data_IF_234820690524
#
_entry.id   IF_234820690524
#
_cell.length_a   1.000
_cell.length_b   1.000
_cell.length_c   1.000
_cell.angle_alpha   90.00
_cell.angle_beta   90.00
_cell.angle_gamma   90.00
#
_symmetry.space_group_name_H-M   'P 1'
#
loop_
_entity.id
_entity.type
_entity.pdbx_description
1 polymer ?
#
# COMPACT_ATOMS: atom_id res chain seq x y z
N UNK A 1 -2.24 -0.55 -10.67
CA UNK A 1 -3.56 -0.23 -10.29
C UNK A 1 -4.66 -0.98 -9.44
N UNK A 2 -4.85 -0.94 -8.20
CA UNK A 2 -5.16 -2.32 -7.37
C UNK A 2 -6.85 -1.79 -6.94
N UNK A 3 -7.16 -0.58 -7.56
CA UNK A 3 -8.65 -0.19 -6.30
C UNK A 3 -9.61 -0.35 -7.95
N UNK A 4 -11.01 -1.33 -7.85
CA UNK A 4 -12.01 -0.71 -8.48
C UNK A 4 -12.40 0.54 -8.89
N UNK A 5 -12.92 0.66 -10.43
CA UNK A 5 -13.61 1.84 -10.22
C UNK A 5 -15.15 1.53 -10.72
N UNK A 6 -15.91 2.23 -9.76
CA UNK A 6 -17.94 2.11 -10.38
C UNK A 6 -17.86 3.73 -10.62
N UNK A 7 -18.91 3.82 -10.90
CA UNK A 7 -19.83 4.40 -11.76
C UNK A 7 -20.52 5.35 -10.35
N UNK A 8 -20.92 4.41 -9.49
CA UNK A 8 -21.81 4.66 -8.48
C UNK A 8 -21.06 5.00 -7.27
N UNK A 9 -20.08 4.73 -6.85
CA UNK A 9 -18.84 5.16 -5.72
C UNK A 9 -18.00 6.17 -6.22
N UNK A 10 -18.28 7.42 -6.18
CA UNK A 10 -17.27 8.51 -6.28
C UNK A 10 -17.33 9.26 -4.88
N UNK A 11 -16.10 9.87 -4.96
CA UNK A 11 -14.89 9.71 -6.06
C UNK A 11 -13.98 8.20 -5.79
N UNK A 12 -13.42 7.51 -6.48
CA UNK A 12 -13.23 6.41 -6.64
C UNK A 12 -11.70 6.78 -5.86
N UNK A 13 -11.10 5.25 -5.20
CA UNK A 13 -9.91 5.42 -4.05
C UNK A 13 -8.19 6.46 -5.31
N UNK A 14 -8.20 6.50 -6.21
CA UNK A 14 -7.52 6.75 -6.84
C UNK A 14 -7.54 8.56 -6.72
N UNK A 15 -8.84 8.76 -6.76
CA UNK A 15 -9.10 10.50 -6.44
C UNK A 15 -9.12 11.25 -5.53
N UNK A 16 -9.49 10.28 -4.80
CA UNK A 16 -9.47 10.38 -3.40
C UNK A 16 -8.44 10.60 -2.92
N UNK A 17 -7.46 10.02 -2.80
CA UNK A 17 -6.08 9.39 -3.03
C UNK A 17 -5.48 11.09 -2.99
N UNK A 18 -5.89 11.73 -4.83
CA UNK A 18 -4.62 12.53 -4.88
C UNK A 18 -5.20 14.08 -5.25
N UNK A 19 -6.47 13.99 -5.09
CA UNK A 19 -7.41 15.62 -5.28
C UNK A 19 -8.55 15.69 -3.54
N UNK A 20 -8.11 16.98 -3.41
CA UNK A 20 -9.25 17.99 -2.53
C UNK A 20 -8.04 17.48 -1.49
N UNK A 21 -8.96 17.89 -0.64
CA UNK A 21 -7.89 18.30 0.77
C UNK A 21 -7.23 17.69 1.61
N UNK A 22 -8.49 16.26 1.71
CA UNK A 22 -7.97 15.10 2.21
C UNK A 22 -6.62 14.05 1.52
N UNK A 23 -6.97 14.56 0.25
CA UNK A 23 -5.83 13.84 -0.87
C UNK A 23 -4.52 14.50 -0.78
N UNK A 24 -4.41 15.47 0.01
CA UNK A 24 -2.84 16.17 0.27
C UNK A 24 -2.41 15.67 1.65
N UNK A 25 -3.18 15.07 2.10
CA UNK A 25 -2.55 13.80 2.90
C UNK A 25 -1.94 12.65 2.28
N UNK A 26 -2.59 12.17 1.49
CA UNK A 26 -2.12 10.88 1.53
C UNK A 26 -1.35 10.68 -0.41
N UNK A 27 -2.15 11.61 -1.31
CA UNK A 27 -1.77 11.42 -2.72
C UNK A 27 -0.93 9.98 -2.83
N UNK A 28 0.45 9.48 -3.24
CA UNK A 28 1.04 8.59 -3.70
C UNK A 28 1.91 7.48 -2.43
N UNK A 29 1.43 8.40 -0.98
CA UNK A 29 2.40 7.48 -0.64
C UNK A 29 1.32 6.40 0.02
N UNK A 30 1.89 5.43 -0.35
CA UNK A 30 1.16 3.43 -0.10
C UNK A 30 0.96 3.50 1.37
N UNK A 31 1.76 3.73 2.06
CA UNK A 31 2.25 3.35 3.26
C UNK A 31 0.84 4.35 4.15
N UNK A 32 0.93 5.51 3.84
CA UNK A 32 -0.38 5.99 4.19
C UNK A 32 -1.47 5.97 4.06
N UNK A 33 -1.68 5.46 2.60
CA UNK A 33 -2.90 4.73 2.30
C UNK A 33 -3.45 3.24 3.00
N UNK A 34 -2.42 2.23 3.08
CA UNK A 34 -2.45 0.94 3.67
C UNK A 34 -2.43 1.68 5.56
N UNK A 35 -2.41 2.51 6.05
CA UNK A 35 -2.65 2.77 7.21
C UNK A 35 -4.11 3.15 7.82
N UNK A 36 -4.82 3.84 6.23
CA UNK A 36 -5.95 3.86 6.06
C UNK A 36 -7.10 2.56 6.12
N UNK A 37 -6.13 1.77 5.67
CA UNK A 37 -7.06 0.56 5.29
C UNK A 37 -6.56 -0.13 6.65
N UNK A 38 -5.59 -0.42 7.51
CA UNK A 38 -5.61 -0.82 8.93
C UNK A 38 -6.60 -0.50 9.43
N UNK A 39 -6.97 0.86 10.07
CA UNK A 39 -8.09 1.45 10.79
C UNK A 39 -9.17 1.15 10.01
N UNK A 40 -9.59 0.72 9.34
CA UNK A 40 -10.36 0.55 8.49
C UNK A 40 -11.08 -1.01 8.97
N UNK A 41 -9.56 -1.89 8.95
CA UNK A 41 -10.32 -3.45 9.26
C UNK A 41 -10.37 -3.74 10.90
N UNK A 42 -9.65 -2.49 11.43
CA UNK A 42 -9.36 -2.39 12.61
C UNK A 42 -10.70 -1.61 13.61
N UNK A 43 -11.92 -1.39 12.69
CA UNK A 43 -13.04 -0.42 13.17
C UNK A 43 -12.53 0.78 13.93
N UNK A 44 -11.19 1.03 13.42
CA UNK A 44 -10.63 2.62 14.34
C UNK A 44 -11.02 3.89 13.43
N UNK A 45 -11.72 5.04 13.89
CA UNK A 45 -12.13 5.88 13.10
C UNK A 45 -10.44 7.08 12.58
N UNK A 46 -10.98 8.23 12.37
CA UNK A 46 -10.08 8.73 11.66
C UNK A 46 -8.96 9.07 10.62
N UNK A 47 -9.77 8.08 9.43
CA UNK A 47 -8.54 8.21 7.75
C UNK A 47 -9.29 9.38 7.32
N UNK A 48 -8.18 9.70 6.25
CA UNK A 48 -8.71 10.44 5.25
C UNK A 48 -9.24 9.88 4.11
N UNK A 49 -9.53 8.80 4.28
CA UNK A 49 -9.99 7.78 3.20
C UNK A 49 -11.00 6.65 3.35
N UNK A 50 -11.48 7.32 4.71
CA UNK A 50 -12.60 6.69 5.39
C UNK A 50 -14.10 6.79 4.59
N UNK A 51 -14.18 7.68 4.12
CA UNK A 51 -15.83 7.80 3.55
C UNK A 51 -15.85 6.85 2.13
N UNK A 52 -14.45 6.75 1.36
CA UNK A 52 -14.17 6.24 0.38
C UNK A 52 -14.11 5.00 0.18
N UNK A 53 -13.26 4.61 1.19
CA UNK A 53 -13.15 3.01 1.63
C UNK A 53 -14.46 2.19 2.27
N UNK A 54 -15.49 2.96 2.76
CA UNK A 54 -16.61 2.37 3.16
C UNK A 54 -17.97 2.44 1.85
N UNK A 55 -17.68 3.49 0.87
CA UNK A 55 -18.33 3.68 -0.79
C UNK A 55 -17.50 2.07 -1.59
N UNK A 56 -16.58 1.66 -0.34
CA UNK A 56 -15.69 0.00 -1.45
C UNK A 56 -15.82 -0.91 -0.69
N UNK A 57 -16.32 -0.96 0.66
CA UNK A 57 -16.23 -2.07 1.73
C UNK A 57 -16.80 -3.20 1.12
N UNK A 58 -17.44 -3.03 0.22
CA UNK A 58 -17.87 -5.02 -0.34
C UNK A 58 -16.39 -5.53 -1.07
N UNK A 59 -15.65 -4.66 -1.76
CA UNK A 59 -14.00 -5.04 -2.41
C UNK A 59 -13.28 -5.26 -0.78
N UNK A 60 -13.65 -4.75 -0.06
CA UNK A 60 -12.49 -4.49 1.44
C UNK A 60 -12.55 -6.14 2.12
N UNK A 61 -14.32 -6.11 2.07
CA UNK A 61 -15.06 -7.80 2.66
C UNK A 61 -14.48 -9.06 2.08
N UNK A 62 -13.56 -9.07 0.31
CA UNK A 62 -13.20 -9.64 -0.16
C UNK A 62 -11.91 -10.31 0.41
N UNK A 63 -11.35 -9.78 1.52
CA UNK A 63 -10.39 -10.57 2.49
C UNK A 63 -10.60 -10.48 3.60
N UNK A 64 -10.21 -11.54 4.59
CA UNK A 64 -10.68 -11.55 5.63
C UNK A 64 -9.33 -10.58 6.50
N UNK A 65 -9.44 -9.69 6.30
CA UNK A 65 -8.67 -8.96 7.63
C UNK A 65 -7.55 -8.16 6.46
N UNK A 66 -6.91 -7.24 7.56
CA UNK A 66 -5.92 -6.28 7.17
C UNK A 66 -4.44 -7.43 6.46
N UNK A 67 -4.12 -8.79 7.37
CA UNK A 67 -2.83 -9.06 7.31
C UNK A 67 -3.53 -9.79 5.86
N UNK A 68 -4.45 -9.98 5.52
CA UNK A 68 -4.81 -11.39 3.64
C UNK A 68 -4.64 -10.43 2.90
N UNK A 69 -5.12 -8.57 3.40
CA UNK A 69 -5.32 -7.85 2.21
C UNK A 69 -3.73 -7.16 2.19
N UNK A 70 -3.09 -6.97 3.00
CA UNK A 70 -1.46 -7.05 2.66
C UNK A 70 -1.02 -8.43 2.03
N UNK A 71 -0.79 -9.72 2.51
CA UNK A 71 -0.11 -10.41 1.47
C UNK A 71 -0.30 -10.87 0.20
N UNK A 72 -2.24 -10.62 -0.42
CA UNK A 72 -2.81 -10.46 -1.65
C UNK A 72 -1.93 -9.60 -2.53
N UNK A 73 -1.32 -8.64 -2.04
CA UNK A 73 -1.05 -7.67 -2.89
C UNK A 73 -0.07 -7.13 -2.96
N UNK A 74 1.09 -8.00 -2.02
CA UNK A 74 2.77 -8.23 -1.35
C UNK A 74 2.99 -6.76 -0.50
N UNK A 75 1.95 -6.05 0.11
CA UNK A 75 2.64 -5.04 0.80
C UNK A 75 3.64 -5.40 1.89
N UNK A 76 3.95 -6.73 2.34
CA UNK A 76 4.59 -6.89 3.44
C UNK A 76 5.29 -6.58 4.81
N UNK A 77 6.92 -5.66 3.07
CA UNK A 77 7.71 -4.18 3.84
C UNK A 77 7.13 -3.18 4.46
N UNK A 78 5.66 -3.35 3.82
CA UNK A 78 5.50 -1.52 4.57
C UNK A 78 4.73 -1.80 5.84
N UNK A 79 4.63 -3.22 6.50
CA UNK A 79 4.44 -3.56 8.04
C UNK A 79 4.95 -4.32 9.10
N UNK A 80 4.75 -4.31 10.22
CA UNK A 80 5.50 -5.01 11.08
C UNK A 80 5.01 -6.61 10.91
N UNK A 81 5.99 -7.21 11.44
CA UNK A 81 6.02 -8.93 11.24
C UNK A 81 4.71 -9.49 11.59
N UNK A 82 3.72 -8.70 12.44
CA UNK A 82 2.78 -9.37 12.98
C UNK A 82 1.55 -8.56 12.41
N UNK A 83 1.64 -7.63 11.67
CA UNK A 83 0.70 -7.30 10.80
C UNK A 83 0.41 -6.02 11.68
N UNK A 84 0.31 -5.63 12.87
CA UNK A 84 -0.41 -4.37 13.66
C UNK A 84 0.03 -3.43 13.11
N UNK A 85 1.30 -2.80 12.74
CA UNK A 85 1.54 -1.41 12.70
C UNK A 85 2.30 -1.07 11.11
N UNK A 86 1.61 0.10 10.25
CA UNK A 86 2.50 -0.20 8.96
C UNK A 86 3.61 0.44 9.11
N UNK A 87 4.62 0.43 8.38
CA UNK A 87 5.93 1.00 8.87
C UNK A 87 6.02 2.50 7.84
N UNK A 88 6.31 2.97 8.14
CA UNK A 88 6.20 4.81 7.50
C UNK A 88 7.66 5.12 6.67
N UNK A 89 7.28 5.63 5.60
CA UNK A 89 8.95 6.32 5.12
C UNK A 89 9.14 7.58 5.73
N UNK A 90 8.18 8.52 6.73
CA UNK A 90 8.70 9.27 7.24
C UNK A 90 7.78 9.34 8.42
N UNK A 91 8.44 9.94 9.44
CA UNK A 91 7.39 10.22 10.60
C UNK A 91 6.08 10.60 10.68
N UNK A 92 5.17 9.64 11.44
CA UNK A 92 3.88 9.37 11.27
C UNK A 92 3.36 10.71 12.40
N UNK A 93 2.67 11.18 12.01
CA UNK A 93 2.06 12.11 12.68
C UNK A 93 0.46 12.13 12.60
N UNK A 94 -0.49 10.93 12.03
CA UNK A 94 -1.94 11.09 12.55
C UNK A 94 -2.77 11.71 11.09
N UNK A 95 -2.03 12.13 10.18
CA UNK A 95 -2.21 12.58 9.05
C UNK A 95 -2.57 14.11 9.14
N UNK A 96 -1.57 14.69 10.27
CA UNK A 96 -2.03 16.69 10.10
C UNK A 96 -1.25 16.92 9.39
N UNK A 97 -0.04 16.48 9.08
CA UNK A 97 0.96 17.51 8.03
C UNK A 97 0.25 17.07 6.33
N UNK A 98 0.84 17.54 5.36
CA UNK A 98 1.03 17.30 4.09
C UNK A 98 2.18 15.95 3.69
N UNK A 99 1.35 15.25 2.72
CA UNK A 99 2.38 14.14 2.60
C UNK A 99 3.56 13.83 2.07
N UNK A 100 4.09 15.27 1.42
CA UNK A 100 5.18 15.53 0.85
C UNK A 100 6.34 15.54 1.86
N UNK A 101 7.56 15.41 1.53
CA UNK A 101 8.45 15.84 2.08
C UNK A 101 9.03 17.24 1.89
N UNK A 102 9.19 17.76 3.51
CA UNK A 102 9.41 19.43 3.50
C UNK A 102 10.56 19.64 3.56
N UNK A 103 11.68 18.59 3.47
CA UNK A 103 13.05 19.06 3.35
C UNK A 103 13.85 18.16 2.34
N UNK A 104 14.93 18.60 2.24
CA UNK A 104 16.10 17.10 1.01
C UNK A 104 16.39 15.89 1.69
N UNK A 105 16.32 16.08 2.91
CA UNK A 105 16.90 15.27 3.95
C UNK A 105 15.52 14.19 4.34
N UNK A 106 14.29 15.04 4.19
CA UNK A 106 12.87 13.98 4.43
C UNK A 106 13.04 13.20 2.67
N UNK A 107 12.97 14.39 1.79
CA UNK A 107 12.75 13.55 0.00
C UNK A 107 13.91 12.87 0.15
N UNK A 108 15.09 12.69 0.58
CA UNK A 108 15.78 11.97 0.37
C UNK A 108 15.94 9.81 0.92
N UNK A 109 15.64 10.80 2.28
CA UNK A 109 14.80 9.45 3.10
C UNK A 109 13.34 8.51 2.59
N UNK A 110 12.59 9.53 2.04
CA UNK A 110 11.36 9.19 1.51
C UNK A 110 11.79 8.55 -0.01
N UNK A 111 12.81 8.67 -0.81
CA UNK A 111 12.98 8.42 -1.88
C UNK A 111 13.44 6.92 -1.58
N UNK A 112 14.36 6.99 -0.92
CA UNK A 112 14.96 5.45 -0.42
C UNK A 112 14.09 4.50 -0.25
N UNK A 113 13.04 4.93 1.16
CA UNK A 113 12.33 3.57 1.61
C UNK A 113 11.30 3.24 0.25
N UNK A 114 10.74 4.32 -0.29
CA UNK A 114 10.03 4.10 -1.66
C UNK A 114 10.86 3.25 -2.67
N UNK A 115 11.72 3.59 -3.18
CA UNK A 115 12.66 2.56 -4.08
C UNK A 115 13.11 0.95 -3.49
N UNK A 116 13.34 0.92 -1.86
CA UNK A 116 13.39 -0.32 -1.27
C UNK A 116 11.94 -1.26 -1.13
N UNK A 117 11.04 -0.33 -1.06
CA UNK A 117 9.77 -1.16 -1.36
C UNK A 117 9.27 -1.56 -2.41
N UNK A 118 9.82 -0.59 -3.25
CA UNK A 118 9.69 -1.42 -4.67
C UNK A 118 10.28 -2.14 -5.25
N UNK A 119 11.26 -2.59 -4.76
CA UNK A 119 12.18 -3.34 -5.09
C UNK A 119 11.94 -5.04 -4.05
N UNK A 120 11.28 -5.05 -3.14
CA UNK A 120 11.39 -6.33 -1.79
C UNK A 120 9.82 -6.40 -2.78
N UNK A 121 8.60 -5.70 -3.14
CA UNK A 121 7.83 -6.09 -3.57
C UNK A 121 7.36 -6.21 -5.20
N UNK A 122 8.64 -6.32 -5.85
CA UNK A 122 8.98 -6.73 -7.41
C UNK A 122 9.51 -8.07 -7.04
N UNK A 123 10.14 -8.52 -6.08
CA UNK A 123 11.11 -9.74 -5.81
C UNK A 123 9.85 -10.72 -4.88
N UNK A 124 9.06 -9.99 -4.15
CA UNK A 124 7.91 -11.25 -3.76
C UNK A 124 6.77 -11.50 -5.20
N UNK A 125 6.71 -10.63 -5.92
CA UNK A 125 6.23 -10.95 -7.02
C UNK A 125 6.11 -11.80 -8.11
N UNK A 126 7.84 -11.43 -8.32
CA UNK A 126 8.52 -12.83 -9.31
C UNK A 126 8.72 -14.01 -8.37
N UNK A 127 8.43 -13.78 -7.27
CA UNK A 127 8.65 -15.50 -6.73
C UNK A 127 7.25 -16.32 -7.12
N UNK A 128 6.66 -16.07 -6.42
CA UNK A 128 4.60 -15.57 -6.30
C UNK A 128 4.65 -16.83 -7.89
N UNK A 129 5.11 -15.67 -9.11
CA UNK A 129 4.87 -16.18 -10.33
C UNK A 129 5.25 -17.60 -10.57
N UNK A 130 6.99 -17.43 -10.28
CA UNK A 130 7.79 -18.34 -10.43
C UNK A 130 6.95 -19.97 -9.81
N UNK A 131 6.66 -19.75 -8.69
CA UNK A 131 6.06 -20.87 -7.68
C UNK A 131 4.71 -21.58 -8.34
N UNK A 132 3.85 -20.18 -8.30
CA UNK A 132 2.50 -20.87 -9.08
C UNK A 132 2.08 -20.71 -10.53
N UNK A 133 2.78 -20.18 -11.04
CA UNK A 133 2.65 -20.06 -12.56
C UNK A 133 4.24 -20.38 -13.47
N UNK A 134 4.96 -21.62 -13.26
CA UNK A 134 6.14 -22.19 -13.94
C UNK A 134 6.28 -22.13 -15.23
N UNK A 135 5.07 -21.91 -15.84
CA UNK A 135 5.14 -21.67 -17.45
C UNK A 135 5.67 -20.24 -17.58
N UNK A 136 5.06 -19.23 -17.02
CA UNK A 136 5.03 -18.19 -17.09
C UNK A 136 7.12 -17.56 -17.14
N UNK A 137 7.61 -16.96 -18.17
CA UNK A 137 9.37 -16.75 -17.72
C UNK A 137 8.91 -15.34 -17.18
N UNK A 138 9.63 -15.52 -15.99
CA UNK A 138 9.96 -14.29 -15.45
C UNK A 138 11.51 -13.80 -15.92
N UNK A 139 11.18 -12.72 -16.88
CA UNK A 139 12.16 -11.36 -16.98
C UNK A 139 12.02 -10.54 -15.94
N UNK A 140 13.37 -10.81 -15.27
CA UNK A 140 13.84 -9.53 -14.21
C UNK A 140 15.35 -9.69 -14.26
N UNK A 141 15.68 -8.54 -14.82
CA UNK A 141 17.34 -8.89 -15.08
C UNK A 141 18.11 -8.99 -13.65
N UNK A 142 17.98 -8.40 -12.58
CA UNK A 142 18.53 -8.67 -11.50
C UNK A 142 17.96 -9.89 -10.59
N UNK A 143 17.62 -10.52 -11.14
CA UNK A 143 16.64 -11.47 -9.81
C UNK A 143 16.93 -12.91 -10.62
N UNK A 144 17.23 -13.86 -9.63
CA UNK A 144 17.76 -15.38 -9.73
C UNK A 144 16.60 -16.33 -8.75
N UNK A 145 16.14 -16.86 -9.42
CA UNK A 145 15.44 -17.47 -7.76
C UNK A 145 16.03 -18.23 -6.48
N UNK A 146 16.03 -18.20 -5.55
CA UNK A 146 16.89 -18.74 -5.01
C UNK A 146 17.06 -20.63 -5.35
N UNK A 147 17.96 -21.04 -5.13
CA UNK A 147 17.75 -22.68 -5.35
C UNK A 147 16.52 -23.19 -3.93
N UNK A 148 15.78 -24.68 -4.58
CA UNK A 148 15.20 -24.94 -3.65
C UNK A 148 16.04 -25.66 -2.47
N UNK A 149 15.98 -25.49 -1.19
CA UNK A 149 16.78 -26.19 -0.55
C UNK A 149 15.89 -27.63 -0.23
#
# INVERSE_FOLDING_TARGET
MIWPVRTKDQPTMNKARGFGPEGKQICDRMDLTLECIRRHYAGEPGSPLADVINAYKDFFRLFDGFAEFVDFFHFQDLVTPDYKEVRFYLPFDNFERSEAPATTEEYVTYRDATLEFIAGRKRRTAEWVTEYNPEIEVRCPWWRPRPRS
#
